data_IF_433599439129
#
_entry.id   IF_433599439129
#
_cell.length_a   1.000
_cell.length_b   1.000
_cell.length_c   1.000
_cell.angle_alpha   90.00
_cell.angle_beta   90.00
_cell.angle_gamma   90.00
#
_symmetry.space_group_name_H-M   'P 1'
#
loop_
_entity.id
_entity.type
_entity.pdbx_description
1 polymer ?
#
# COMPACT_ATOMS: atom_id res chain seq x y z
N UNK A 1 -1.24 22.54 7.50
CA UNK A 1 -2.15 22.42 6.90
C UNK A 1 -2.18 21.13 6.03
N UNK A 2 -2.77 21.49 5.88
CA UNK A 2 -3.64 20.12 5.38
C UNK A 2 -3.28 20.13 3.90
N UNK A 3 -2.23 19.09 3.64
CA UNK A 3 -2.32 18.78 2.32
C UNK A 3 -2.57 17.19 2.23
N UNK A 4 -3.81 17.04 1.15
CA UNK A 4 -3.83 15.65 0.99
C UNK A 4 -2.81 14.74 1.21
N UNK A 5 -3.54 13.32 1.71
CA UNK A 5 -2.51 12.12 1.98
C UNK A 5 -2.82 11.38 0.60
N UNK A 6 -1.65 11.10 0.02
CA UNK A 6 -1.09 10.55 -0.88
C UNK A 6 -0.77 8.94 -0.35
N UNK A 7 -1.73 8.52 -1.47
CA UNK A 7 -1.80 6.76 -1.79
C UNK A 7 -1.66 6.53 -2.76
N UNK A 8 -0.59 5.31 -2.79
CA UNK A 8 -0.39 4.66 -4.08
C UNK A 8 -1.00 3.32 -3.83
N UNK A 9 -2.05 2.62 -4.09
CA UNK A 9 -2.33 1.48 -4.24
C UNK A 9 -2.33 -0.01 -5.42
N UNK A 10 -1.62 -0.59 -4.69
CA UNK A 10 -0.96 -0.95 -5.67
C UNK A 10 -1.73 -3.19 -5.37
N UNK A 11 -2.65 -3.20 -6.57
CA UNK A 11 -3.13 -4.08 -6.40
C UNK A 11 -3.83 -5.12 -7.95
N UNK A 12 -3.09 -6.11 -8.86
CA UNK A 12 -3.65 -6.79 -9.81
C UNK A 12 -5.07 -7.12 -9.78
N UNK A 13 -5.89 -6.69 -8.44
CA UNK A 13 -7.54 -6.54 -9.36
C UNK A 13 -8.06 -5.57 -8.55
N UNK A 14 -8.85 -5.04 -10.31
CA UNK A 14 -9.50 -3.75 -10.75
C UNK A 14 -10.28 -3.03 -9.72
N UNK A 15 -11.21 -4.39 -9.14
CA UNK A 15 -11.91 -4.33 -7.82
C UNK A 15 -11.65 -3.64 -6.74
N UNK A 16 -10.38 -4.34 -6.31
CA UNK A 16 -10.26 -3.56 -4.91
C UNK A 16 -9.16 -2.40 -5.42
N UNK A 17 -8.79 -1.70 -6.64
CA UNK A 17 -8.32 -0.61 -6.25
C UNK A 17 -9.45 0.60 -6.66
N UNK A 18 -10.62 0.27 -7.34
CA UNK A 18 -11.36 0.84 -7.67
C UNK A 18 -12.37 0.90 -5.93
N UNK A 19 -12.56 0.17 -5.46
CA UNK A 19 -12.63 0.14 -4.28
C UNK A 19 -11.71 1.56 -3.10
N UNK A 20 -10.44 1.21 -3.55
CA UNK A 20 -9.48 2.11 -2.77
C UNK A 20 -9.92 3.89 -3.11
N UNK A 21 -10.16 4.10 -4.14
CA UNK A 21 -10.46 5.11 -5.32
C UNK A 21 -11.75 5.84 -4.23
N UNK A 22 -12.82 4.71 -3.82
CA UNK A 22 -14.14 5.14 -3.43
C UNK A 22 -13.84 5.39 -2.14
N UNK A 23 -12.90 4.47 -1.32
CA UNK A 23 -12.67 4.58 0.08
C UNK A 23 -12.27 5.58 0.60
N UNK A 24 -10.93 6.64 -0.19
CA UNK A 24 -10.57 7.59 0.14
C UNK A 24 -10.48 8.55 -1.26
N UNK A 25 -11.65 9.21 -0.82
CA UNK A 25 -12.17 10.36 -1.50
C UNK A 25 -10.95 11.57 -1.30
N UNK A 26 -11.33 12.44 -2.60
CA UNK A 26 -10.79 14.06 -2.85
C UNK A 26 -11.72 14.67 -1.61
N UNK A 27 -11.60 16.04 -0.65
CA UNK A 27 -9.84 16.48 -0.88
C UNK A 27 -8.61 15.59 0.37
N UNK A 28 -9.58 15.15 1.23
CA UNK A 28 -8.97 14.10 2.17
C UNK A 28 -7.37 13.39 1.49
N UNK A 29 -8.00 12.71 0.51
CA UNK A 29 -6.83 12.05 0.08
C UNK A 29 -6.72 11.83 -1.39
N UNK A 30 -5.44 11.59 -1.82
CA UNK A 30 -5.24 11.47 -3.26
C UNK A 30 -5.09 10.02 -3.41
N UNK A 31 -5.69 9.63 -4.30
CA UNK A 31 -5.17 7.90 -4.99
C UNK A 31 -4.58 7.69 -5.95
N UNK A 32 -3.57 6.95 -6.21
CA UNK A 32 -3.17 6.90 -7.50
C UNK A 32 -2.70 5.37 -7.25
N UNK A 33 -2.57 4.69 -8.78
CA UNK A 33 -2.62 3.26 -8.25
C UNK A 33 -1.75 2.78 -9.43
N UNK A 34 -1.04 1.30 -9.38
CA UNK A 34 -0.23 0.10 -9.85
C UNK A 34 -0.96 -1.23 -9.77
N UNK A 35 -0.76 -1.92 -11.36
CA UNK A 35 -1.48 -2.98 -11.66
C UNK A 35 -0.43 -3.72 -11.17
N UNK A 36 0.74 -3.61 -10.61
CA UNK A 36 1.92 -4.75 -10.15
C UNK A 36 3.47 -3.64 -9.42
N UNK A 37 4.06 -5.10 -8.87
CA UNK A 37 4.98 -4.36 -7.88
C UNK A 37 6.09 -3.13 -9.07
N UNK A 38 5.87 -3.67 -10.60
CA UNK A 38 6.76 -3.19 -11.20
C UNK A 38 6.64 -1.76 -11.81
N UNK A 39 5.31 -1.95 -11.81
CA UNK A 39 4.36 -0.12 -11.71
C UNK A 39 4.69 0.52 -10.93
N UNK A 40 4.43 0.34 -9.62
CA UNK A 40 4.38 0.95 -8.24
C UNK A 40 5.81 1.39 -8.35
N UNK A 41 6.96 0.68 -8.29
CA UNK A 41 8.29 1.38 -8.33
C UNK A 41 8.35 2.30 -9.35
N UNK A 42 8.05 2.10 -10.36
CA UNK A 42 8.47 3.30 -11.58
C UNK A 42 7.27 4.47 -11.41
N UNK A 43 6.41 3.90 -10.43
CA UNK A 43 5.40 5.65 -10.07
C UNK A 43 5.94 6.02 -9.04
N UNK A 44 6.95 5.40 -8.04
CA UNK A 44 7.42 6.12 -7.14
C UNK A 44 8.63 6.74 -7.42
N UNK A 45 9.42 5.92 -8.45
CA UNK A 45 10.97 6.94 -8.70
C UNK A 45 10.42 8.11 -9.85
N UNK A 46 9.21 8.02 -10.31
CA UNK A 46 9.05 9.01 -11.41
C UNK A 46 8.03 9.89 -10.53
N UNK A 47 7.78 10.06 -9.25
CA UNK A 47 6.80 10.60 -9.00
C UNK A 47 7.54 11.96 -8.09
N UNK A 48 7.63 13.48 -8.19
CA UNK A 48 8.89 14.34 -7.35
C UNK A 48 7.82 14.46 -6.06
N UNK A 49 7.03 14.33 -5.90
CA UNK A 49 5.94 13.98 -4.47
C UNK A 49 5.92 13.28 -4.36
N UNK A 50 6.54 12.48 -3.62
CA UNK A 50 6.88 11.23 -2.64
C UNK A 50 5.45 10.79 -2.23
N UNK A 51 4.81 9.44 -2.50
CA UNK A 51 3.43 9.26 -1.49
C UNK A 51 3.59 9.13 0.06
N UNK A 52 2.49 9.44 0.86
CA UNK A 52 2.46 9.42 1.92
C UNK A 52 2.37 7.89 2.41
N UNK A 53 1.59 7.39 1.47
CA UNK A 53 1.24 5.79 2.16
C UNK A 53 1.51 5.00 0.44
N UNK A 54 2.30 3.72 0.51
CA UNK A 54 1.90 2.40 -0.13
C UNK A 54 1.05 1.00 0.46
N UNK A 55 -0.13 1.11 -0.29
CA UNK A 55 -0.70 -0.18 0.12
C UNK A 55 -1.07 -1.10 -0.94
N UNK A 56 -0.42 -1.76 -0.42
CA UNK A 56 -0.30 -3.49 -1.79
C UNK A 56 -0.64 -4.75 -1.47
N UNK A 57 -1.25 -5.11 -2.14
CA UNK A 57 -1.51 -6.47 -1.88
C UNK A 57 0.20 -7.26 -1.91
N UNK A 58 -0.15 -9.00 -1.12
CA UNK A 58 1.40 -10.04 -1.03
C UNK A 58 1.01 -10.53 -2.56
N UNK A 59 0.15 -11.08 -2.91
CA UNK A 59 -0.28 -11.92 -4.38
C UNK A 59 -0.48 -11.23 -5.20
N UNK A 60 1.09 -10.91 -6.06
CA UNK A 60 0.68 -9.89 -7.45
C UNK A 60 1.59 -10.66 -8.41
N UNK A 61 1.62 -11.41 -9.77
CA UNK A 61 2.60 -11.30 -10.86
C UNK A 61 3.58 -10.79 -10.96
N UNK A 62 4.80 -11.60 -11.28
CA UNK A 62 5.94 -10.66 -11.16
C UNK A 62 6.61 -10.25 -9.97
N UNK A 63 6.67 -9.17 -10.08
CA UNK A 63 7.09 -8.24 -8.48
C UNK A 63 6.19 -8.44 -7.25
N UNK A 64 6.22 -9.36 -6.51
CA UNK A 64 6.01 -9.85 -5.45
C UNK A 64 5.42 -8.51 -4.23
N UNK A 65 4.47 -8.97 -3.39
CA UNK A 65 4.34 -7.51 -2.93
C UNK A 65 5.82 -7.84 -1.17
N UNK A 66 6.48 -9.11 -1.10
CA UNK A 66 7.54 -8.48 -0.37
C UNK A 66 8.40 -8.33 -1.17
N UNK A 67 8.86 -8.83 -2.19
CA UNK A 67 9.82 -8.34 -3.25
C UNK A 67 9.33 -6.30 -3.63
N UNK A 68 8.58 -6.10 -3.69
CA UNK A 68 7.92 -4.58 -3.55
C UNK A 68 8.98 -3.77 -2.46
N UNK A 69 8.04 -4.25 -1.09
CA UNK A 69 8.58 -3.64 0.16
C UNK A 69 9.83 -3.68 -0.06
N UNK A 70 10.60 -4.78 0.04
CA UNK A 70 11.86 -4.94 -0.04
C UNK A 70 12.67 -3.85 -0.89
N UNK A 71 12.43 -3.67 -2.26
CA UNK A 71 12.75 -2.38 -2.77
C UNK A 71 12.67 -1.41 -2.61
N UNK A 72 11.48 -0.91 -1.91
CA UNK A 72 11.13 0.31 -1.24
C UNK A 72 11.74 0.82 -0.14
N UNK A 73 12.15 -0.72 0.73
CA UNK A 73 13.25 -0.39 2.05
C UNK A 73 14.56 0.08 1.32
N UNK A 74 14.72 -0.65 0.22
CA UNK A 74 16.28 -0.51 -0.44
C UNK A 74 16.61 1.02 -0.59
N UNK A 75 15.24 1.52 -1.42
CA UNK A 75 15.37 2.75 -1.87
C UNK A 75 14.61 4.17 -1.30
N UNK A 76 15.23 3.75 0.40
CA UNK A 76 14.80 4.59 1.31
C UNK A 76 13.48 4.93 1.53
N UNK A 77 12.74 4.59 1.06
CA UNK A 77 10.82 4.85 0.49
C UNK A 77 10.66 5.42 2.44
N UNK A 78 10.21 7.19 2.77
CA UNK A 78 10.07 7.45 3.81
C UNK A 78 8.59 7.21 4.32
N UNK A 79 7.47 6.96 3.30
CA UNK A 79 6.31 6.71 3.64
C UNK A 79 5.99 5.27 4.21
N UNK A 80 4.76 5.49 4.38
CA UNK A 80 4.18 4.12 5.04
C UNK A 80 3.94 3.17 4.15
N UNK A 81 4.27 1.98 5.11
CA UNK A 81 3.52 0.88 4.47
C UNK A 81 2.19 0.14 4.77
N UNK A 82 1.09 -0.28 3.58
CA UNK A 82 0.75 -1.10 4.61
C UNK A 82 -0.10 -2.32 3.33
N UNK A 83 0.04 -3.68 4.23
CA UNK A 83 -0.36 -5.34 3.10
C UNK A 83 -1.18 -5.50 3.83
N UNK A 84 -2.11 -5.73 1.75
CA UNK A 84 -3.20 -6.50 1.91
C UNK A 84 -2.78 -7.42 1.73
N UNK A 85 -3.43 -8.81 2.34
CA UNK A 85 -3.54 -10.15 2.05
C UNK A 85 -4.53 -11.03 2.67
N UNK A 86 -4.85 -12.30 1.07
CA UNK A 86 -5.89 -13.43 1.55
C UNK A 86 -5.72 -14.11 2.49
N UNK A 87 -4.29 -14.16 2.76
CA UNK A 87 -3.45 -15.21 3.57
C UNK A 87 -2.34 -14.67 3.86
N UNK A 88 -2.22 -14.60 5.92
CA UNK A 88 -1.07 -14.09 6.14
C UNK A 88 -0.23 -15.16 7.09
N UNK A 89 -0.20 -15.92 6.49
CA UNK A 89 0.61 -17.08 7.30
C UNK A 89 1.85 -16.21 8.17
N UNK A 90 2.19 -17.33 9.36
CA UNK A 90 3.42 -17.14 10.25
C UNK A 90 4.05 -16.44 9.41
N UNK A 91 5.04 -17.05 8.24
CA UNK A 91 6.02 -17.11 7.74
C UNK A 91 5.70 -15.86 6.84
N UNK A 92 4.93 -15.58 6.48
CA UNK A 92 4.55 -13.97 5.19
C UNK A 92 4.46 -12.83 6.52
N UNK A 93 3.93 -12.99 7.46
CA UNK A 93 3.82 -12.37 8.78
C UNK A 93 5.32 -11.98 8.71
N UNK A 94 6.01 -12.78 9.27
CA UNK A 94 7.30 -12.66 9.89
C UNK A 94 8.30 -11.73 9.26
N UNK A 95 8.30 -11.89 7.75
CA UNK A 95 8.83 -11.83 6.42
C UNK A 95 8.61 -10.08 6.54
N UNK A 96 7.46 -9.27 6.59
CA UNK A 96 6.72 -8.22 6.52
C UNK A 96 7.31 -7.18 7.62
N UNK A 97 6.99 -8.20 8.97
CA UNK A 97 7.20 -7.96 9.81
C UNK A 97 9.22 -7.06 10.63
N UNK A 98 9.96 -7.93 9.80
CA UNK A 98 11.17 -7.78 9.47
C UNK A 98 11.85 -6.36 8.96
N UNK A 99 10.57 -6.03 7.81
CA UNK A 99 11.03 -5.30 6.67
C UNK A 99 10.42 -4.06 7.09
N UNK A 100 9.76 -4.31 8.86
CA UNK A 100 9.69 -2.94 9.48
C UNK A 100 8.05 -2.19 8.59
N UNK A 101 7.17 -3.40 7.93
CA UNK A 101 5.90 -2.63 7.63
C UNK A 101 5.00 -2.01 8.53
N UNK A 102 3.97 -1.09 8.25
CA UNK A 102 3.15 -0.40 9.25
C UNK A 102 1.91 -0.93 9.86
N UNK A 103 1.63 -1.86 9.12
CA UNK A 103 0.20 -2.14 8.92
C UNK A 103 0.01 -3.13 7.74
N UNK A 104 -0.73 -4.66 8.34
CA UNK A 104 -1.16 -5.85 7.36
C UNK A 104 -2.39 -6.17 7.82
N UNK A 105 -3.21 -6.34 6.73
CA UNK A 105 -4.57 -6.02 6.98
C UNK A 105 -5.07 -8.05 5.63
N UNK A 106 -6.12 -8.64 6.60
CA UNK A 106 -6.23 -9.89 5.97
C UNK A 106 -7.62 -9.69 5.39
N UNK A 107 -7.58 -10.14 3.94
CA UNK A 107 -9.07 -9.88 3.12
C UNK A 107 -9.57 -10.90 3.44
N UNK A 108 -11.19 -10.65 3.71
CA UNK A 108 -12.02 -9.56 3.17
C UNK A 108 -11.57 -8.61 3.88
N UNK A 109 -11.80 -7.51 4.05
CA UNK A 109 -11.41 -6.43 4.98
C UNK A 109 -13.20 -5.25 4.65
N UNK A 110 -13.46 -4.51 5.77
CA UNK A 110 -14.28 -3.44 6.00
C UNK A 110 -13.75 -2.01 5.59
N UNK A 111 -14.56 -1.58 5.16
CA UNK A 111 -14.48 0.06 4.62
C UNK A 111 -13.67 0.61 6.21
N UNK A 112 -14.21 0.52 6.84
CA UNK A 112 -14.22 0.94 8.66
C UNK A 112 -12.93 0.25 8.74
N UNK A 113 -12.23 -0.83 8.98
CA UNK A 113 -11.46 -1.04 9.56
C UNK A 113 -9.73 -0.91 8.52
N UNK A 114 -10.44 -1.06 7.33
CA UNK A 114 -9.30 -0.21 6.52
C UNK A 114 -9.12 1.49 6.58
N UNK A 115 -9.65 2.49 7.05
CA UNK A 115 -10.40 3.63 6.84
C UNK A 115 -9.65 3.81 8.54
N UNK A 116 -9.96 3.12 9.46
CA UNK A 116 -8.88 2.88 10.68
C UNK A 116 -7.62 2.88 11.15
N UNK A 117 -7.07 1.92 10.02
CA UNK A 117 -5.43 1.42 10.12
C UNK A 117 -4.59 2.47 9.26
N UNK A 118 -5.45 3.37 8.14
CA UNK A 118 -5.13 4.40 7.57
C UNK A 118 -5.04 5.72 8.06
N UNK A 119 -6.06 5.93 9.54
CA UNK A 119 -5.88 7.20 10.02
C UNK A 119 -4.94 6.85 10.91
N UNK A 120 -4.36 5.94 11.78
CA UNK A 120 -3.79 5.25 12.60
C UNK A 120 -2.17 5.41 12.06
N UNK A 121 -2.14 5.28 10.84
CA UNK A 121 -0.61 5.52 9.89
C UNK A 121 -0.61 7.09 10.13
N UNK A 122 -1.26 7.52 9.30
CA UNK A 122 -0.89 9.28 9.24
C UNK A 122 -0.97 10.13 10.61
N UNK A 123 -1.62 9.70 11.29
CA UNK A 123 -1.54 10.40 12.41
C UNK A 123 -0.45 10.90 13.86
#
# INVERSE_FOLDING_TARGET
>A
MGGSLKILAVDDEPSIVQSMFFIFERPMYEVDSAEDGEAALARVAANPNPFDVVITDNNMPGVSGIELVRQLRERNFSGKIMVLSAHLSVDVRAAYEEMKVDAMIEKPFSVKALRHALDELAA
#
